data_IF_972514254092
#
_entry.id   IF_972514254092
#
_cell.length_a   1.000
_cell.length_b   1.000
_cell.length_c   1.000
_cell.angle_alpha   90.00
_cell.angle_beta   90.00
_cell.angle_gamma   90.00
#
_symmetry.space_group_name_H-M   'P 1'
#
loop_
_entity.id
_entity.type
_entity.pdbx_description
1 polymer ?
#
# COMPACT_ATOMS: atom_id res chain seq x y z
N UNK A 1 21.33 -10.47 6.34
CA UNK A 1 20.58 -11.15 5.27
C UNK A 1 19.63 -9.82 4.45
N UNK A 2 19.42 -9.88 3.17
CA UNK A 2 19.12 -9.05 1.90
C UNK A 2 17.72 -9.61 1.66
N UNK A 3 16.44 -9.13 2.29
CA UNK A 3 14.96 -10.43 1.24
C UNK A 3 14.99 -9.99 -0.20
N UNK A 4 15.84 -10.68 -1.03
CA UNK A 4 15.34 -10.11 -2.49
C UNK A 4 14.06 -11.50 -3.10
N UNK A 5 13.65 -10.95 -3.55
CA UNK A 5 12.20 -11.73 -4.35
C UNK A 5 13.16 -11.19 -6.03
N UNK A 6 12.03 -12.18 -7.15
CA UNK A 6 12.42 -11.98 -8.34
C UNK A 6 10.98 -11.21 -9.04
N UNK A 7 11.38 -10.63 -9.74
CA UNK A 7 9.70 -10.84 -10.85
C UNK A 7 8.78 -11.68 -11.21
N UNK A 8 9.63 -13.05 -11.69
CA UNK A 8 8.80 -14.01 -11.63
C UNK A 8 8.17 -14.60 -10.71
N UNK A 9 8.66 -14.65 -9.43
CA UNK A 9 8.09 -14.87 -8.13
C UNK A 9 6.89 -14.22 -7.61
N UNK A 10 7.04 -12.62 -7.97
CA UNK A 10 6.26 -11.96 -7.79
C UNK A 10 4.79 -12.18 -8.58
N UNK A 11 5.05 -12.23 -9.77
CA UNK A 11 3.94 -12.41 -11.17
C UNK A 11 3.45 -13.72 -10.51
N UNK A 12 3.94 -15.01 -10.24
CA UNK A 12 3.27 -16.35 -9.83
C UNK A 12 2.67 -15.73 -8.41
N UNK A 13 2.94 -15.04 -7.95
CA UNK A 13 2.43 -15.14 -6.62
C UNK A 13 1.31 -13.72 -6.70
N UNK A 14 1.14 -13.05 -7.37
CA UNK A 14 0.24 -12.46 -7.73
C UNK A 14 -1.55 -12.73 -8.28
N UNK A 15 -0.82 -14.02 -9.60
CA UNK A 15 -1.58 -14.93 -10.16
C UNK A 15 -2.23 -15.88 -9.12
N UNK A 16 -1.92 -16.55 -7.99
CA UNK A 16 -1.77 -17.41 -7.20
C UNK A 16 -3.13 -16.86 -6.32
N UNK A 17 -3.16 -15.65 -6.15
CA UNK A 17 -3.19 -15.13 -4.57
C UNK A 17 -5.04 -14.30 -5.59
N UNK A 18 -4.81 -14.26 -6.80
CA UNK A 18 -5.87 -13.93 -7.52
C UNK A 18 -6.61 -15.19 -7.99
N UNK A 19 -6.32 -15.86 -8.21
CA UNK A 19 -6.82 -17.10 -8.89
C UNK A 19 -7.66 -18.13 -7.34
N UNK A 20 -7.55 -17.55 -6.34
CA UNK A 20 -7.67 -17.96 -4.98
C UNK A 20 -8.85 -16.77 -4.09
N UNK A 21 -9.08 -16.13 -4.71
CA UNK A 21 -10.45 -15.05 -4.01
C UNK A 21 -9.68 -14.35 -3.00
N UNK A 22 -8.30 -14.11 -3.01
CA UNK A 22 -7.10 -13.77 -1.89
C UNK A 22 -7.74 -11.98 -2.09
N UNK A 23 -8.43 -11.72 -1.12
CA UNK A 23 -8.97 -10.07 -1.28
C UNK A 23 -8.04 -9.30 -1.31
N UNK A 24 -6.75 -9.17 0.00
CA UNK A 24 -6.33 -8.25 0.03
C UNK A 24 -4.73 -9.17 -0.31
N UNK A 25 -3.31 -8.42 -0.84
CA UNK A 25 -2.27 -8.84 -1.12
C UNK A 25 -1.34 -7.82 -0.29
N UNK A 26 -0.72 -7.89 0.79
CA UNK A 26 0.11 -7.01 1.61
C UNK A 26 1.90 -7.35 0.49
N UNK A 27 2.35 -6.31 -0.11
CA UNK A 27 3.40 -6.38 -1.11
C UNK A 27 4.02 -4.56 -0.10
N UNK A 28 4.75 -5.57 0.68
CA UNK A 28 5.55 -4.49 1.18
C UNK A 28 7.67 -4.34 0.93
N UNK A 29 7.51 -4.75 -0.46
CA UNK A 29 8.71 -4.86 -1.78
C UNK A 29 8.40 -4.23 -2.55
N UNK A 30 9.48 -3.63 -3.60
CA UNK A 30 9.06 -3.00 -4.60
C UNK A 30 10.54 -2.61 -5.64
N UNK A 31 10.27 -2.71 -6.58
CA UNK A 31 11.28 -1.97 -7.50
C UNK A 31 11.33 -0.48 -8.24
N UNK A 32 12.34 0.28 -8.10
CA UNK A 32 12.64 1.47 -8.62
C UNK A 32 12.54 1.18 -10.29
N UNK A 33 12.85 -0.06 -10.88
CA UNK A 33 13.52 -0.46 -12.34
C UNK A 33 11.81 -0.53 -13.23
N UNK A 34 11.59 0.36 -13.74
CA UNK A 34 10.72 0.56 -14.86
C UNK A 34 10.58 -0.09 -15.68
N UNK A 35 11.73 -0.95 -16.38
CA UNK A 35 11.45 -2.06 -16.97
C UNK A 35 10.94 -3.26 -16.60
N UNK A 36 11.30 -3.68 -15.14
CA UNK A 36 10.44 -4.60 -14.78
C UNK A 36 8.82 -4.44 -14.41
N UNK A 37 8.91 -3.09 -14.20
CA UNK A 37 7.66 -2.65 -14.30
C UNK A 37 6.88 -3.35 -15.38
N UNK A 38 7.25 -3.06 -16.99
CA UNK A 38 6.22 -4.00 -17.87
C UNK A 38 5.88 -6.00 -17.23
N UNK A 39 7.39 -6.10 -17.16
CA UNK A 39 7.29 -7.27 -16.61
C UNK A 39 5.59 -7.62 -15.53
N UNK A 40 5.61 -6.87 -14.56
CA UNK A 40 4.87 -7.02 -13.22
C UNK A 40 3.35 -6.59 -14.04
N UNK A 41 3.15 -5.48 -14.72
CA UNK A 41 1.79 -4.91 -14.96
C UNK A 41 1.00 -5.89 -15.26
N UNK A 42 0.84 -6.60 -16.07
CA UNK A 42 -0.26 -7.79 -16.40
C UNK A 42 -0.63 -8.82 -15.01
N UNK A 43 -0.22 -9.28 -14.59
CA UNK A 43 -0.50 -9.67 -13.21
C UNK A 43 -0.90 -8.75 -11.92
N UNK A 44 -0.60 -7.81 -12.17
CA UNK A 44 -1.09 -6.82 -11.22
C UNK A 44 -2.76 -6.26 -11.61
N UNK A 45 -2.59 -6.24 -13.13
CA UNK A 45 -3.89 -6.21 -13.92
C UNK A 45 -4.90 -6.87 -13.43
N UNK A 46 -4.28 -8.50 -14.18
CA UNK A 46 -5.48 -9.32 -13.64
C UNK A 46 -6.04 -9.50 -12.48
N UNK A 47 -5.00 -8.98 -11.38
CA UNK A 47 -5.39 -9.04 -9.65
C UNK A 47 -6.24 -8.04 -9.43
N UNK A 48 -6.02 -7.16 -9.99
CA UNK A 48 -7.16 -5.56 -10.14
C UNK A 48 -8.53 -6.12 -10.16
N UNK A 49 -8.14 -6.91 -11.53
CA UNK A 49 -9.44 -7.09 -12.94
C UNK A 49 -10.50 -8.37 -11.64
N UNK A 50 -9.84 -8.89 -11.34
CA UNK A 50 -10.32 -10.17 -10.03
C UNK A 50 -10.66 -9.50 -8.62
N UNK A 51 -10.48 -7.91 -8.62
CA UNK A 51 -10.57 -7.41 -7.33
C UNK A 51 -10.22 -7.88 -5.79
N UNK A 52 -9.03 -7.96 -6.41
CA UNK A 52 -7.83 -8.27 -5.39
C UNK A 52 -6.83 -6.86 -5.57
N UNK A 53 -7.32 -6.43 -4.31
CA UNK A 53 -6.50 -4.95 -3.35
C UNK A 53 -5.18 -5.52 -3.36
N UNK A 54 -4.48 -4.56 -3.92
CA UNK A 54 -2.74 -4.33 -4.05
C UNK A 54 -2.40 -3.55 -2.90
N UNK A 55 -1.84 -3.54 -1.77
CA UNK A 55 -1.32 -2.71 -0.93
C UNK A 55 0.35 -2.33 -1.11
N UNK A 56 0.56 -2.01 -1.72
CA UNK A 56 2.39 -1.53 -1.80
C UNK A 56 2.85 -0.07 -1.96
N UNK A 57 4.59 0.07 -1.56
CA UNK A 57 5.04 0.94 -1.27
C UNK A 57 5.21 1.89 -2.63
N UNK A 58 4.04 3.29 -2.47
CA UNK A 58 4.21 3.80 -3.67
C UNK A 58 5.46 4.76 -3.89
N UNK A 59 6.10 5.40 -3.28
CA UNK A 59 7.73 5.29 -3.53
C UNK A 59 8.50 5.27 -2.77
N UNK A 60 9.52 5.16 -2.38
CA UNK A 60 10.52 5.23 -1.30
C UNK A 60 11.69 6.73 -2.13
N UNK A 61 11.29 7.76 -0.75
CA UNK A 61 12.22 9.03 -1.35
C UNK A 61 11.02 9.81 -2.25
N UNK A 62 12.12 10.03 -3.28
CA UNK A 62 11.89 10.59 -4.53
C UNK A 62 11.16 9.78 -5.71
N UNK A 63 11.80 8.65 -5.75
CA UNK A 63 11.59 7.90 -6.66
C UNK A 63 10.52 6.72 -6.22
N UNK A 64 10.01 6.32 -7.82
CA UNK A 64 8.89 5.42 -7.94
C UNK A 64 8.94 4.42 -7.61
N UNK A 65 7.91 3.67 -6.28
CA UNK A 65 8.34 2.06 -6.97
C UNK A 65 7.23 1.34 -7.16
N UNK A 66 7.21 -0.10 -7.92
CA UNK A 66 6.68 -0.76 -8.87
C UNK A 66 6.33 -2.14 -7.43
N UNK A 67 5.06 -2.43 -7.69
CA UNK A 67 3.73 -1.72 -8.35
C UNK A 67 3.61 -0.84 -7.57
N UNK A 68 3.60 0.05 -6.30
CA UNK A 68 2.72 0.96 -5.70
C UNK A 68 2.53 2.16 -6.45
N UNK A 69 3.07 2.33 -7.47
CA UNK A 69 3.02 3.91 -8.40
C UNK A 69 1.89 3.21 -9.59
N UNK A 70 1.66 1.87 -9.59
CA UNK A 70 0.21 1.56 -10.58
C UNK A 70 -0.88 1.41 -10.46
N UNK A 71 -1.31 1.55 -11.57
CA UNK A 71 -3.00 2.20 -11.22
C UNK A 71 -3.76 0.76 -10.99
N UNK A 72 -4.83 1.15 -10.36
CA UNK A 72 -5.73 -0.06 -9.63
C UNK A 72 -4.78 -0.57 -8.44
N UNK A 73 -3.36 -0.45 -8.18
CA UNK A 73 -2.72 -0.47 -7.15
C UNK A 73 -3.04 0.63 -5.25
N UNK A 74 -3.01 0.09 -4.32
CA UNK A 74 -3.47 1.03 -3.54
C UNK A 74 -1.75 1.71 -2.53
N UNK A 75 -1.30 2.39 -3.36
CA UNK A 75 -0.36 3.38 -2.95
C UNK A 75 -0.21 3.58 -1.48
N UNK A 76 0.80 3.21 -1.33
CA UNK A 76 1.30 3.62 0.59
C UNK A 76 2.64 5.00 0.55
N UNK A 77 2.50 5.73 1.19
CA UNK A 77 3.74 6.54 1.29
C UNK A 77 4.09 6.56 3.05
N UNK A 78 5.08 6.46 3.16
CA UNK A 78 5.74 6.95 4.61
C UNK A 78 5.60 7.96 5.11
N UNK A 79 4.76 8.03 6.67
CA UNK A 79 4.90 9.47 7.53
C UNK A 79 5.22 8.43 8.87
N UNK A 80 6.38 9.30 9.34
CA UNK A 80 7.20 8.89 10.39
C UNK A 80 6.18 9.45 11.87
N UNK A 81 5.58 10.60 11.56
CA UNK A 81 5.15 11.27 12.22
C UNK A 81 3.54 10.59 12.69
N UNK A 82 2.64 9.39 11.67
CA UNK A 82 1.84 9.28 11.61
C UNK A 82 1.22 8.02 12.78
N UNK A 83 0.03 8.11 13.49
CA UNK A 83 0.10 7.61 14.53
C UNK A 83 -0.37 5.96 14.06
N UNK A 84 0.68 5.30 14.77
CA UNK A 84 1.02 3.97 14.02
C UNK A 84 -0.41 2.81 14.50
N UNK A 85 -1.71 2.91 14.64
CA UNK A 85 -2.61 2.13 14.40
C UNK A 85 -3.91 3.03 13.61
N UNK A 86 -3.07 3.94 12.92
CA UNK A 86 -4.34 4.65 12.02
C UNK A 86 -3.97 4.67 10.32
N UNK A 87 -4.46 5.24 9.28
CA UNK A 87 -3.82 5.51 8.57
C UNK A 87 -4.94 6.39 7.65
N UNK A 88 -4.23 7.81 7.22
CA UNK A 88 -4.83 8.62 6.68
C UNK A 88 -4.64 8.43 4.86
N UNK A 89 -5.85 8.98 4.50
CA UNK A 89 -6.06 9.28 2.47
C UNK A 89 -5.50 10.09 2.77
N UNK A 90 -4.59 10.74 1.33
CA UNK A 90 -3.97 11.97 1.09
C UNK A 90 -3.70 12.09 -0.43
N UNK A 91 -4.01 13.24 -0.93
CA UNK A 91 -3.77 13.35 -2.80
C UNK A 91 -2.05 13.78 -2.48
N UNK A 92 -1.71 12.92 -3.24
CA UNK A 92 0.43 13.35 -3.71
C UNK A 92 0.37 13.78 -5.48
N UNK A 93 0.78 14.38 -5.42
CA UNK A 93 1.27 14.66 -7.11
C UNK A 93 1.67 13.86 -8.10
N UNK A 94 1.04 13.35 -9.44
CA UNK A 94 1.58 12.02 -9.92
C UNK A 94 2.78 12.42 -10.76
N UNK A 95 3.37 13.64 -10.90
CA UNK A 95 4.90 14.03 -11.75
C UNK A 95 5.66 14.56 -10.42
N UNK A 96 6.13 13.87 -11.04
CA UNK A 96 7.76 14.33 -9.90
C UNK A 96 8.31 15.63 -10.65
N UNK A 97 8.18 15.86 -12.11
CA UNK A 97 8.64 16.95 -12.83
C UNK A 97 7.20 17.99 -12.82
N UNK A 98 7.88 19.41 -12.91
CA UNK A 98 7.21 20.34 -12.77
C UNK A 98 6.16 20.61 -14.05
N UNK A 99 6.84 20.54 -14.81
CA UNK A 99 6.00 20.80 -16.24
C UNK A 99 4.83 19.90 -17.20
N UNK A 100 4.22 19.01 -16.17
CA UNK A 100 2.75 17.94 -16.67
C UNK A 100 1.65 18.64 -15.88
N UNK A 101 0.84 18.93 -16.53
CA UNK A 101 -0.84 18.83 -15.92
C UNK A 101 -0.72 18.41 -14.65
N UNK A 102 -1.20 19.11 -13.55
CA UNK A 102 -1.10 19.16 -11.89
C UNK A 102 -2.13 17.95 -12.16
N UNK A 103 -1.92 16.62 -12.21
CA UNK A 103 -2.66 15.30 -11.53
C UNK A 103 -2.28 14.72 -10.30
N UNK A 104 -3.77 14.68 -9.36
CA UNK A 104 -3.44 13.94 -8.21
C UNK A 104 -3.91 12.92 -7.99
N UNK A 105 -3.43 11.94 -7.58
CA UNK A 105 -3.79 10.91 -7.13
C UNK A 105 -3.90 10.45 -5.67
N UNK A 106 -4.69 9.39 -5.51
CA UNK A 106 -5.25 9.25 -3.99
C UNK A 106 -4.26 8.39 -3.65
N UNK A 107 -3.63 8.35 -2.35
CA UNK A 107 -2.48 7.11 -1.77
C UNK A 107 -2.96 7.17 0.01
N UNK A 108 -2.89 6.38 1.03
CA UNK A 108 -2.67 5.94 2.09
C UNK A 108 -1.32 6.72 2.16
N UNK A 109 -1.13 7.66 3.49
CA UNK A 109 -0.24 8.05 4.45
C UNK A 109 -0.29 6.91 6.06
N UNK A 110 1.22 6.17 6.02
CA UNK A 110 0.91 5.19 7.45
C UNK A 110 2.13 5.52 8.22
N UNK A 111 2.19 4.97 9.33
CA UNK A 111 3.52 4.75 10.05
C UNK A 111 4.80 3.70 9.86
N UNK A 112 5.92 4.33 9.64
CA UNK A 112 6.74 3.33 9.35
C UNK A 112 7.29 2.49 10.23
N UNK A 113 6.95 2.30 11.67
CA UNK A 113 7.20 1.90 12.96
C UNK A 113 6.13 0.53 13.11
N UNK A 114 6.88 -0.41 13.72
CA UNK A 114 6.60 -2.26 13.82
C UNK A 114 5.43 -1.82 14.80
N UNK A 115 4.62 -2.59 15.40
CA UNK A 115 4.21 -2.94 16.48
C UNK A 115 5.60 -3.44 17.57
N UNK A 116 4.92 -2.03 18.86
CA UNK A 116 5.96 -2.50 20.12
C UNK A 116 5.85 -3.74 20.79
N UNK A 117 7.33 -4.36 20.72
CA UNK A 117 7.34 -5.37 21.27
C UNK A 117 7.95 -4.77 22.86
N UNK A 118 7.30 -6.08 23.66
CA UNK A 118 6.92 -5.42 25.33
C UNK A 118 8.97 -5.74 25.53
N UNK A 119 9.29 -4.44 26.68
CA UNK A 119 10.61 -4.30 26.47
C UNK A 119 11.73 -3.95 25.60
N UNK A 120 11.05 -4.03 23.95
CA UNK A 120 11.86 -3.78 23.21
C UNK A 120 11.96 -2.13 23.08
N UNK A 121 12.98 -0.86 22.89
CA UNK A 121 12.65 0.20 22.42
C UNK A 121 12.30 0.17 20.67
N UNK A 122 11.00 1.02 20.33
CA UNK A 122 10.94 0.89 18.84
C UNK A 122 11.60 1.66 17.83
N UNK A 123 12.74 2.30 18.14
CA UNK A 123 13.99 2.97 17.55
C UNK A 123 14.90 2.01 17.76
N UNK A 124 15.23 1.38 18.29
CA UNK A 124 16.17 -0.30 18.02
C UNK A 124 15.25 -1.03 17.17
N UNK A 125 13.67 -1.47 16.58
CA UNK A 125 12.74 -2.41 16.06
C UNK A 125 13.01 -2.26 14.43
N UNK A 126 13.51 -2.93 13.71
CA UNK A 126 13.44 -2.62 12.28
C UNK A 126 12.30 -2.04 11.50
N UNK A 127 12.59 -0.46 11.08
CA UNK A 127 11.29 0.18 11.18
C UNK A 127 11.45 0.76 9.71
N UNK A 128 10.38 1.20 8.59
CA UNK A 128 10.50 1.33 7.22
C UNK A 128 9.65 1.62 6.83
N UNK A 129 9.39 1.40 5.60
CA UNK A 129 8.32 1.90 4.57
C UNK A 129 7.34 0.16 4.18
N UNK A 130 8.08 -0.91 4.56
CA UNK A 130 7.26 -2.19 4.49
C UNK A 130 6.71 -2.28 6.10
N UNK A 131 6.75 -1.37 6.84
CA UNK A 131 5.64 -1.08 8.00
C UNK A 131 4.67 -0.24 8.18
N UNK A 132 4.72 1.05 7.23
CA UNK A 132 4.03 1.33 6.92
C UNK A 132 2.51 0.84 5.43
N UNK A 133 3.15 0.20 4.69
CA UNK A 133 2.19 -1.31 4.24
C UNK A 133 1.62 -1.80 4.76
N UNK A 134 2.47 -2.89 5.71
CA UNK A 134 1.67 -3.90 6.89
C UNK A 134 0.83 -3.27 7.64
N UNK A 135 0.85 -1.97 8.10
CA UNK A 135 -0.23 -1.07 8.91
C UNK A 135 -1.04 -0.78 8.37
N UNK A 136 -1.21 -0.12 7.13
CA UNK A 136 -2.28 0.47 6.15
C UNK A 136 -3.18 -1.01 5.48
N UNK A 137 -2.72 -2.42 5.46
CA UNK A 137 -3.04 -3.68 5.39
C UNK A 137 -4.18 -4.16 6.46
N UNK A 138 -3.40 -3.74 7.50
CA UNK A 138 -3.73 -4.29 8.78
C UNK A 138 -5.02 -3.91 8.93
N UNK A 139 -5.07 -2.72 9.23
CA UNK A 139 -6.48 -1.39 9.65
C UNK A 139 -7.16 -1.67 8.56
N UNK A 140 -6.70 -1.91 7.07
CA UNK A 140 -7.69 -1.75 5.98
C UNK A 140 -8.52 -2.99 6.12
N UNK A 141 -7.73 -4.07 6.50
CA UNK A 141 -8.18 -5.39 6.61
C UNK A 141 -9.33 -5.77 7.60
N UNK A 142 -9.47 -5.02 9.02
CA UNK A 142 -10.19 -5.02 9.94
C UNK A 142 -11.53 -4.16 9.36
N UNK A 143 -11.19 -2.78 8.38
CA UNK A 143 -12.43 -2.41 8.17
C UNK A 143 -13.30 -3.30 6.75
N UNK A 144 -12.54 -4.24 6.54
CA UNK A 144 -13.11 -4.68 5.44
C UNK A 144 -13.68 -5.90 5.75
N UNK A 145 -13.87 -6.62 6.89
CA UNK A 145 -14.40 -7.31 7.62
C UNK A 145 -16.04 -7.83 7.16
N UNK A 146 -16.63 -6.49 7.47
CA UNK A 146 -17.85 -6.47 7.27
C UNK A 146 -18.65 -6.01 5.72
N UNK A 147 -17.49 -5.93 4.77
CA UNK A 147 -18.03 -4.99 3.63
C UNK A 147 -17.71 -5.80 2.54
N UNK A 148 -17.71 -7.32 2.11
CA UNK A 148 -17.30 -7.80 1.21
C UNK A 148 -17.31 -7.68 -0.16
N UNK A 149 -18.41 -6.41 -0.65
CA UNK A 149 -18.48 -6.00 -1.91
C UNK A 149 -16.87 -4.54 -1.85
N UNK A 150 -16.27 -4.43 -1.16
CA UNK A 150 -14.81 -3.39 -1.36
C UNK A 150 -14.03 -4.42 -2.06
N UNK A 151 -13.90 -4.20 -3.38
CA UNK A 151 -13.11 -4.72 -4.17
C UNK A 151 -12.04 -4.17 -4.76
N UNK A 152 -11.93 -3.04 -4.79
CA UNK A 152 -10.93 -1.89 -5.64
C UNK A 152 -10.21 -1.01 -4.74
N UNK A 153 -8.98 -0.74 -4.98
CA UNK A 153 -8.27 0.45 -4.49
C UNK A 153 -8.93 1.82 -3.88
N UNK A 154 -9.95 2.03 -5.31
CA UNK A 154 -10.58 3.74 -4.99
C UNK A 154 -11.84 3.18 -4.26
N UNK A 155 -12.26 2.14 -4.03
CA UNK A 155 -13.31 1.58 -2.77
C UNK A 155 -12.66 1.65 -1.13
N UNK A 156 -11.77 1.17 -1.24
CA UNK A 156 -11.08 0.79 -0.13
C UNK A 156 -10.18 2.31 0.56
N UNK A 157 -10.03 3.54 -0.52
CA UNK A 157 -9.75 4.51 0.29
C UNK A 157 -10.63 5.28 0.42
N UNK A 158 -12.17 4.97 -0.27
CA UNK A 158 -13.52 5.81 0.40
C UNK A 158 -13.50 5.68 1.91
N UNK A 159 -13.73 4.01 1.91
CA UNK A 159 -13.86 3.29 3.19
C UNK A 159 -12.94 4.08 4.54
N UNK A 160 -11.80 4.29 4.24
CA UNK A 160 -10.56 4.69 4.79
C UNK A 160 -10.73 6.16 5.44
N UNK A 161 -11.24 6.95 4.43
CA UNK A 161 -11.72 8.24 4.05
C UNK A 161 -12.57 8.22 5.20
N UNK A 162 -13.12 7.50 5.27
CA UNK A 162 -15.06 7.39 6.41
C UNK A 162 -14.53 7.28 7.60
N UNK A 163 -13.64 5.92 8.06
CA UNK A 163 -13.03 5.76 9.26
C UNK A 163 -12.02 6.75 10.09
N UNK A 164 -11.63 7.79 9.35
CA UNK A 164 -10.70 8.83 9.46
C UNK A 164 -11.78 10.07 10.05
N UNK A 165 -12.81 10.30 9.48
CA UNK A 165 -14.17 11.24 10.50
C UNK A 165 -14.87 10.43 11.34
N UNK A 166 -14.36 8.97 11.96
CA UNK A 166 -15.41 8.90 13.06
C UNK A 166 -14.27 9.13 14.45
N UNK A 167 -12.91 8.67 14.44
CA UNK A 167 -11.86 9.06 15.69
C UNK A 167 -11.77 10.26 16.04
N UNK A 168 -13.25 11.80 15.71
CA UNK A 168 -12.56 12.73 16.48
C UNK A 168 -14.00 13.36 17.36
N UNK A 169 -14.71 12.37 17.45
CA UNK A 169 -15.54 12.43 18.35
C UNK A 169 -15.44 11.41 19.48
N UNK A 170 -14.11 11.73 20.90
CA UNK A 170 -15.14 11.60 22.42
C UNK A 170 -14.38 12.48 22.84
N UNK A 171 -14.43 13.48 23.62
CA UNK A 171 -14.15 14.90 24.47
C UNK A 171 -13.33 13.44 26.11
#
# INVERSE_FOLDING_TARGET
EQLVTSVPTLVRALDWASGHDIRLVNLSLGTPNEIRAYDLAPAVEQAVESGTIIVSARANEEQFWYPGCMEGVLGVVLDWEHPRESVSVIKVKESLSESSKESSTRVTSASGYPRPIPGIPTRRNINGISFAVANTTGVLAALLIDRPDVRTAEAALDVLSEGSTSTRADP
#
